data_IF_172182348978
#
_entry.id   IF_172182348978
#
_cell.length_a   1.000
_cell.length_b   1.000
_cell.length_c   1.000
_cell.angle_alpha   90.00
_cell.angle_beta   90.00
_cell.angle_gamma   90.00
#
_symmetry.space_group_name_H-M   'P 1'
#
loop_
_entity.id
_entity.type
_entity.pdbx_description
1 polymer ?
#
# COMPACT_ATOMS: atom_id res chain seq x y z
N UNK A 1 9.21 9.79 7.27
CA UNK A 1 9.58 8.89 6.61
C UNK A 1 9.37 9.54 5.00
N UNK A 2 10.51 9.50 3.94
CA UNK A 2 10.65 10.16 2.76
C UNK A 2 11.12 8.73 2.39
N UNK A 3 10.79 9.16 0.61
CA UNK A 3 11.38 8.47 -0.80
C UNK A 3 12.27 9.40 -1.72
N UNK A 4 13.46 8.76 -2.16
CA UNK A 4 13.97 9.94 -3.65
C UNK A 4 13.12 9.66 -4.85
N UNK A 5 13.16 10.99 -5.24
CA UNK A 5 12.45 10.86 -6.78
C UNK A 5 13.12 9.49 -7.54
N UNK A 6 14.75 9.55 -7.19
CA UNK A 6 15.05 8.75 -7.88
C UNK A 6 14.59 7.16 -7.25
N UNK A 7 14.37 6.54 -6.62
CA UNK A 7 13.60 5.36 -5.88
C UNK A 7 12.39 5.36 -6.49
N UNK A 8 11.22 6.29 -6.23
CA UNK A 8 10.41 6.23 -6.90
C UNK A 8 10.12 6.16 -8.45
N UNK A 9 11.19 6.20 -8.82
CA UNK A 9 11.01 6.40 -10.92
C UNK A 9 10.12 7.13 -11.74
N UNK A 10 10.38 6.92 -12.75
CA UNK A 10 9.70 7.31 -13.81
C UNK A 10 8.18 7.36 -14.19
N UNK A 11 8.08 5.73 -13.99
CA UNK A 11 6.93 5.11 -14.31
C UNK A 11 5.75 5.43 -13.04
N UNK A 12 6.01 5.41 -11.85
CA UNK A 12 5.31 5.45 -10.52
C UNK A 12 5.14 6.97 -10.48
N UNK A 13 5.81 7.94 -10.55
CA UNK A 13 5.64 9.36 -10.68
C UNK A 13 4.86 9.61 -11.99
N UNK A 14 4.75 9.00 -13.11
CA UNK A 14 4.07 9.57 -13.89
C UNK A 14 2.12 8.73 -13.87
N UNK A 15 2.29 7.88 -13.25
CA UNK A 15 0.80 7.44 -12.70
C UNK A 15 0.50 8.27 -11.27
N UNK A 16 1.43 8.63 -10.46
CA UNK A 16 0.99 9.92 -9.53
C UNK A 16 0.76 11.27 -10.48
N UNK A 17 1.48 12.01 -10.96
CA UNK A 17 0.62 12.70 -12.32
C UNK A 17 0.06 12.74 -13.02
N UNK A 18 -0.62 11.15 -13.37
CA UNK A 18 -1.69 10.75 -14.32
C UNK A 18 -1.23 11.40 -15.64
N UNK A 19 -0.14 10.94 -15.93
CA UNK A 19 0.58 11.64 -17.36
C UNK A 19 -0.02 10.68 -18.68
N UNK A 20 0.39 11.40 -19.03
CA UNK A 20 0.20 10.43 -20.92
C UNK A 20 1.40 9.90 -21.11
N UNK A 21 1.23 8.88 -22.04
CA UNK A 21 2.33 8.14 -22.71
C UNK A 21 3.52 9.24 -23.25
N UNK A 22 3.19 9.76 -24.00
CA UNK A 22 4.36 10.76 -24.55
C UNK A 22 5.05 11.83 -23.50
N UNK A 23 4.44 12.10 -22.17
CA UNK A 23 4.84 12.49 -21.23
C UNK A 23 5.68 12.13 -20.01
N UNK A 24 4.75 10.21 -20.08
CA UNK A 24 5.66 9.30 -19.29
C UNK A 24 7.08 9.07 -20.52
N UNK A 25 7.11 8.93 -21.79
CA UNK A 25 8.13 8.87 -22.13
C UNK A 25 9.31 9.87 -22.15
N UNK A 26 8.96 11.40 -21.72
CA UNK A 26 10.13 12.05 -21.79
C UNK A 26 10.12 11.97 -20.28
N UNK A 27 9.85 11.59 -19.45
CA UNK A 27 10.14 11.07 -18.09
C UNK A 27 11.11 10.68 -17.39
N UNK A 28 11.05 9.38 -18.19
CA UNK A 28 11.92 8.27 -18.25
C UNK A 28 13.14 8.94 -19.64
N UNK A 29 13.43 9.48 -20.01
CA UNK A 29 14.36 10.03 -20.62
C UNK A 29 14.87 11.09 -19.85
N UNK A 30 14.14 11.68 -19.37
CA UNK A 30 14.82 12.72 -17.83
C UNK A 30 15.74 11.74 -16.83
N UNK A 31 15.18 10.67 -16.30
CA UNK A 31 15.39 9.40 -15.38
C UNK A 31 16.95 9.10 -16.22
N UNK A 32 16.72 8.56 -17.59
CA UNK A 32 18.21 8.20 -18.40
C UNK A 32 19.29 8.61 -18.11
N UNK A 33 18.76 10.14 -18.76
CA UNK A 33 20.02 11.13 -18.58
C UNK A 33 20.51 11.07 -17.42
N UNK A 34 19.73 11.38 -16.37
CA UNK A 34 20.39 11.43 -15.09
C UNK A 34 21.73 10.36 -14.37
N UNK A 35 20.99 9.02 -14.67
CA UNK A 35 21.16 7.79 -14.56
C UNK A 35 22.66 7.62 -15.97
N UNK A 36 23.22 7.75 -16.80
CA UNK A 36 24.24 8.10 -17.39
C UNK A 36 24.89 8.92 -17.17
N UNK A 37 24.62 10.05 -16.53
CA UNK A 37 25.65 11.22 -15.79
C UNK A 37 26.29 10.74 -14.55
N UNK A 38 24.88 9.74 -14.04
CA UNK A 38 25.50 9.68 -12.36
C UNK A 38 25.00 10.70 -11.58
N UNK A 39 23.56 11.62 -12.01
CA UNK A 39 22.98 12.83 -10.85
C UNK A 39 21.88 11.84 -9.90
N UNK A 40 22.09 12.11 -9.05
CA UNK A 40 20.72 11.53 -8.25
C UNK A 40 19.58 12.71 -8.26
N UNK A 41 18.62 12.41 -8.43
CA UNK A 41 17.26 13.39 -8.39
C UNK A 41 16.60 12.64 -7.09
N UNK A 42 17.02 13.91 -5.54
CA UNK A 42 16.53 13.49 -4.32
C UNK A 42 15.37 13.69 -4.32
N UNK A 43 14.96 14.96 -4.85
CA UNK A 43 13.81 15.78 -4.34
C UNK A 43 12.86 16.64 -5.86
N UNK A 44 11.66 16.97 -5.69
CA UNK A 44 11.11 17.47 -6.54
C UNK A 44 11.92 18.90 -7.41
N UNK A 45 13.10 19.45 -6.43
CA UNK A 45 13.23 20.56 -6.52
C UNK A 45 14.62 20.10 -8.05
N UNK A 46 15.12 18.72 -7.73
CA UNK A 46 16.13 18.51 -8.42
C UNK A 46 15.47 17.45 -9.75
N UNK A 47 14.20 17.51 -9.34
CA UNK A 47 13.98 16.77 -10.66
C UNK A 47 13.30 18.06 -11.61
N UNK A 48 12.99 19.23 -10.99
CA UNK A 48 12.33 20.23 -11.71
C UNK A 48 13.57 20.80 -12.85
N UNK A 49 14.76 20.69 -11.77
CA UNK A 49 16.03 21.20 -12.58
C UNK A 49 16.33 20.16 -13.60
N UNK A 50 16.36 18.96 -13.76
CA UNK A 50 16.41 18.38 -14.60
C UNK A 50 15.77 18.76 -15.77
N UNK A 51 14.30 18.41 -15.20
CA UNK A 51 13.53 19.32 -16.50
C UNK A 51 13.67 20.54 -17.47
N UNK A 52 13.91 21.32 -16.07
CA UNK A 52 15.12 22.39 -17.08
C UNK A 52 16.04 22.26 -17.50
N UNK A 53 16.44 21.90 -17.28
CA UNK A 53 18.23 21.21 -17.95
C UNK A 53 17.95 20.48 -19.39
N UNK A 54 17.20 19.44 -19.19
CA UNK A 54 17.18 18.63 -20.45
C UNK A 54 16.68 19.50 -21.83
N UNK A 55 15.20 20.56 -20.99
CA UNK A 55 14.83 21.55 -22.50
C UNK A 55 15.68 22.15 -22.76
N UNK A 56 16.73 23.06 -21.82
CA UNK A 56 17.47 24.03 -22.42
C UNK A 56 18.55 23.16 -23.41
N UNK A 57 18.82 21.92 -23.19
CA UNK A 57 19.75 21.17 -24.00
C UNK A 57 19.39 20.28 -24.63
N UNK A 58 17.80 20.51 -25.01
CA UNK A 58 17.19 19.44 -26.03
C UNK A 58 17.87 18.98 -27.20
N UNK A 59 18.57 20.07 -28.18
CA UNK A 59 19.39 19.54 -29.46
C UNK A 59 20.11 19.06 -28.94
N UNK A 60 21.23 18.80 -28.45
CA UNK A 60 21.90 17.99 -27.53
C UNK A 60 21.60 15.91 -27.42
N UNK A 61 20.20 15.92 -26.25
CA UNK A 61 20.25 15.23 -26.00
C UNK A 61 19.33 14.68 -26.99
N UNK A 62 18.51 15.44 -28.19
CA UNK A 62 18.07 14.78 -29.29
C UNK A 62 18.41 13.23 -30.45
N UNK A 63 19.73 13.31 -30.50
CA UNK A 63 20.38 12.21 -30.89
C UNK A 63 20.26 11.51 -30.40
N UNK A 64 20.33 11.10 -28.99
CA UNK A 64 20.51 9.89 -28.27
C UNK A 64 19.30 9.46 -28.17
N UNK A 65 18.45 10.47 -27.17
CA UNK A 65 17.51 9.77 -26.32
C UNK A 65 15.53 10.41 -26.99
N UNK A 66 16.19 10.74 -28.59
CA UNK A 66 14.66 11.32 -29.04
C UNK A 66 14.22 12.40 -28.84
N UNK A 67 12.80 12.73 -29.41
CA UNK A 67 12.53 14.26 -29.30
C UNK A 67 12.11 15.15 -27.89
N UNK A 68 12.46 15.72 -27.66
CA UNK A 68 11.67 16.49 -26.65
C UNK A 68 11.12 17.62 -26.42
N UNK A 69 9.90 17.31 -26.30
CA UNK A 69 8.15 18.42 -26.20
C UNK A 69 8.69 19.09 -25.50
N UNK A 70 8.69 20.45 -25.65
CA UNK A 70 8.57 21.92 -24.57
C UNK A 70 6.70 21.54 -23.94
N UNK A 71 6.00 21.55 -24.77
CA UNK A 71 4.95 21.21 -24.18
C UNK A 71 4.39 19.93 -23.43
N UNK A 72 5.18 18.94 -23.34
CA UNK A 72 5.41 17.97 -22.81
C UNK A 72 6.34 18.65 -21.37
N UNK A 73 7.58 19.00 -21.20
CA UNK A 73 8.45 19.44 -20.29
C UNK A 73 6.94 20.26 -19.42
N UNK A 74 7.06 21.56 -19.54
CA UNK A 74 5.80 22.64 -19.47
C UNK A 74 4.48 21.71 -18.43
N UNK A 75 3.64 20.58 -19.07
CA UNK A 75 2.93 19.69 -18.16
C UNK A 75 3.18 19.20 -17.43
N UNK A 76 4.44 18.46 -17.29
CA UNK A 76 5.03 17.65 -16.42
C UNK A 76 5.55 18.59 -15.16
N UNK A 77 5.66 20.06 -15.79
CA UNK A 77 6.25 20.87 -14.39
C UNK A 77 5.23 21.46 -13.49
N UNK A 78 3.61 21.67 -14.34
CA UNK A 78 2.67 21.77 -13.51
C UNK A 78 2.39 20.60 -12.90
N UNK A 79 1.92 19.49 -13.07
CA UNK A 79 2.05 18.21 -12.03
C UNK A 79 2.97 18.54 -10.88
N UNK A 80 4.38 18.45 -11.44
CA UNK A 80 4.83 18.50 -9.94
C UNK A 80 4.82 19.42 -9.25
N UNK A 81 4.20 21.04 -9.85
CA UNK A 81 3.46 22.06 -8.54
C UNK A 81 2.55 21.73 -7.87
N UNK A 82 1.48 20.69 -8.49
CA UNK A 82 0.48 20.20 -7.74
C UNK A 82 0.78 19.37 -6.47
N UNK A 83 1.65 18.56 -6.63
CA UNK A 83 2.20 17.40 -5.84
C UNK A 83 2.79 18.43 -4.98
N UNK A 84 4.09 19.39 -5.10
CA UNK A 84 4.11 19.93 -4.14
C UNK A 84 3.03 20.87 -3.19
N UNK A 85 2.02 21.36 -3.72
CA UNK A 85 0.97 22.04 -2.95
C UNK A 85 0.19 20.91 -2.12
N UNK A 86 0.22 19.68 -2.64
CA UNK A 86 -0.43 18.43 -1.56
C UNK A 86 0.74 17.86 -0.57
N UNK A 87 1.79 18.94 -0.61
CA UNK A 87 2.89 18.21 0.43
C UNK A 87 4.19 17.02 0.07
N UNK A 88 4.04 17.28 -1.22
CA UNK A 88 4.97 16.13 -1.27
C UNK A 88 6.73 16.50 -1.30
N UNK A 89 6.89 17.78 -1.28
CA UNK A 89 7.72 18.64 -0.89
C UNK A 89 8.39 17.91 0.69
N UNK A 90 7.61 16.99 1.29
CA UNK A 90 8.22 16.90 2.65
C UNK A 90 8.53 15.42 2.95
N UNK A 91 7.52 14.71 1.97
CA UNK A 91 7.94 13.35 1.39
C UNK A 91 8.94 12.96 0.65
N UNK A 92 9.34 14.34 -0.45
CA UNK A 92 10.36 13.21 -1.81
C UNK A 92 11.58 13.86 -0.96
N UNK A 93 12.82 12.93 -0.56
CA UNK A 93 13.92 13.36 -0.15
C UNK A 93 14.61 12.42 0.92
N UNK A 94 15.75 12.83 1.29
CA UNK A 94 16.79 12.02 2.69
C UNK A 94 16.48 12.42 3.61
N UNK A 95 16.59 11.81 5.07
CA UNK A 95 17.23 10.08 4.74
C UNK A 95 15.54 8.99 4.05
N UNK A 96 16.06 8.63 2.86
CA UNK A 96 15.40 7.60 2.35
C UNK A 96 15.01 6.61 3.31
N UNK A 97 13.60 6.10 2.92
CA UNK A 97 13.16 4.64 3.97
C UNK A 97 14.00 3.76 3.44
N UNK A 98 14.73 2.88 4.39
CA UNK A 98 15.37 1.63 4.24
C UNK A 98 14.37 0.93 4.91
N UNK A 99 14.25 -0.30 3.91
CA UNK A 99 13.54 -1.46 4.65
C UNK A 99 13.78 -2.86 5.18
N UNK A 100 15.62 -2.47 5.51
CA UNK A 100 15.69 -3.45 6.18
C UNK A 100 15.64 -3.38 7.66
N UNK A 101 15.42 -1.58 7.56
CA UNK A 101 15.45 -1.27 9.04
C UNK A 101 13.77 -2.50 9.83
N UNK A 102 12.88 -2.00 8.82
CA UNK A 102 11.37 -2.70 9.46
C UNK A 102 11.29 -3.98 9.33
N UNK A 103 12.53 -5.01 8.81
CA UNK A 103 12.39 -6.56 9.07
C UNK A 103 12.88 -6.94 10.46
N UNK A 104 13.80 -5.93 10.72
CA UNK A 104 14.42 -6.24 12.22
C UNK A 104 13.45 -7.48 13.14
N UNK A 105 13.88 -7.98 13.62
CA UNK A 105 13.89 -8.88 14.83
C UNK A 105 14.52 -8.43 16.51
N UNK A 106 13.44 -8.64 17.45
CA UNK A 106 14.13 -8.45 19.27
C UNK A 106 13.58 -9.57 19.82
N UNK A 107 14.92 -10.58 20.23
CA UNK A 107 14.78 -11.71 20.93
C UNK A 107 13.67 -12.58 20.14
N UNK A 108 14.41 -13.00 19.15
CA UNK A 108 12.99 -13.80 17.83
C UNK A 108 11.79 -13.58 17.82
N UNK A 109 11.80 -12.33 17.92
CA UNK A 109 10.12 -11.74 17.79
C UNK A 109 9.92 -10.92 16.91
N UNK A 110 9.00 -10.91 15.66
CA UNK A 110 8.86 -9.70 14.81
C UNK A 110 8.67 -8.18 15.44
N UNK A 111 9.00 -7.74 14.91
CA UNK A 111 8.52 -5.59 15.79
C UNK A 111 7.58 -5.13 14.67
N UNK A 112 6.79 -4.50 15.90
CA UNK A 112 5.55 -3.88 15.15
C UNK A 112 5.82 -2.84 14.53
N UNK A 113 5.98 -2.44 13.54
CA UNK A 113 6.10 -1.02 12.90
C UNK A 113 4.48 -0.09 12.78
N UNK A 114 4.78 1.32 13.40
CA UNK A 114 3.48 1.61 13.37
C UNK A 114 3.29 3.29 12.36
N UNK A 115 2.97 3.00 11.28
CA UNK A 115 3.28 4.02 10.28
C UNK A 115 1.95 4.99 10.66
N UNK A 116 1.98 6.33 11.28
CA UNK A 116 0.92 6.75 11.62
C UNK A 116 1.11 8.02 10.54
N UNK A 117 0.18 8.10 9.68
CA UNK A 117 -0.44 8.80 8.16
C UNK A 117 -1.07 10.15 8.42
N UNK A 118 -1.75 9.90 9.34
CA UNK A 118 -3.11 11.27 9.86
C UNK A 118 -2.70 12.73 8.83
N UNK A 119 -1.59 13.01 8.44
CA UNK A 119 -1.01 14.37 7.49
C UNK A 119 -1.77 13.71 6.11
N UNK A 120 -1.00 12.54 6.15
CA UNK A 120 -1.00 12.14 4.13
C UNK A 120 -2.17 11.45 4.12
N UNK A 121 -3.08 11.22 5.29
CA UNK A 121 -4.61 10.62 4.26
C UNK A 121 -4.96 12.11 4.22
N UNK A 122 -4.58 13.17 4.19
CA UNK A 122 -5.29 14.07 3.44
C UNK A 122 -4.58 14.48 1.95
N UNK A 123 -4.00 13.52 1.82
CA UNK A 123 -3.38 13.70 0.09
C UNK A 123 -3.10 12.47 -0.30
N UNK A 124 -4.53 11.78 -0.41
CA UNK A 124 -4.95 10.62 -0.93
C UNK A 124 -4.11 9.93 -1.94
N UNK A 125 -3.95 10.40 -3.00
CA UNK A 125 -2.64 10.38 -4.56
C UNK A 125 -1.42 10.28 -3.67
N UNK A 126 -0.86 10.85 -3.12
CA UNK A 126 1.00 10.69 -2.38
C UNK A 126 0.28 9.12 -1.42
N UNK A 127 -0.35 9.15 -1.20
CA UNK A 127 -0.50 7.69 0.07
C UNK A 127 -0.68 6.67 -0.68
N UNK A 128 -1.55 6.73 -1.73
CA UNK A 128 -1.69 5.79 -2.55
C UNK A 128 -0.46 5.25 -3.77
N UNK A 129 0.01 6.51 -3.97
CA UNK A 129 1.58 6.13 -4.89
C UNK A 129 2.58 5.77 -3.77
N UNK A 130 2.84 6.35 -2.25
CA UNK A 130 3.83 5.74 -1.68
C UNK A 130 3.58 4.20 -0.94
N UNK A 131 2.58 4.07 -1.32
CA UNK A 131 2.11 2.62 -1.13
C UNK A 131 2.17 1.45 -1.95
N UNK A 132 2.02 2.03 -3.22
CA UNK A 132 2.33 1.29 -4.16
C UNK A 132 4.04 1.45 -4.53
N UNK A 133 4.69 2.55 -4.23
CA UNK A 133 6.26 2.26 -4.36
C UNK A 133 6.62 1.21 -3.61
N UNK A 134 6.39 1.56 -1.89
CA UNK A 134 6.85 0.24 -1.10
C UNK A 134 6.56 -0.94 -1.42
N UNK A 135 5.21 -1.21 -1.61
CA UNK A 135 4.84 -2.49 -1.89
C UNK A 135 6.21 -2.92 -3.27
N UNK A 136 6.14 -2.08 -4.15
CA UNK A 136 7.10 -2.84 -5.09
C UNK A 136 8.47 -2.41 -5.09
N UNK A 137 9.04 -1.86 -4.29
CA UNK A 137 10.08 -2.15 -3.32
C UNK A 137 10.44 -2.86 -2.55
N UNK A 138 9.13 -3.73 -1.84
CA UNK A 138 9.08 -5.15 -1.30
C UNK A 138 9.48 -6.22 -2.29
N UNK A 139 8.81 -5.98 -3.21
CA UNK A 139 8.92 -7.40 -4.34
C UNK A 139 10.35 -7.24 -5.19
N UNK A 140 10.91 -6.02 -5.31
CA UNK A 140 12.33 -5.85 -6.02
C UNK A 140 13.17 -6.33 -5.04
N UNK A 141 13.32 -5.49 -3.44
CA UNK A 141 14.48 -6.11 -3.06
C UNK A 141 14.37 -7.09 -2.53
N UNK A 142 12.91 -8.11 -1.49
CA UNK A 142 12.93 -8.77 -0.83
C UNK A 142 13.65 -10.32 -1.97
N UNK A 143 14.27 -11.24 -1.12
CA UNK A 143 14.24 -12.52 -2.08
C UNK A 143 13.37 -13.37 -1.91
N UNK A 144 13.50 -14.10 -3.14
CA UNK A 144 12.39 -15.27 -3.06
C UNK A 144 12.22 -16.15 -2.12
N UNK A 145 11.50 -16.32 -1.54
CA UNK A 145 11.48 -17.54 -1.19
C UNK A 145 10.27 -18.58 -0.99
N UNK A 146 10.40 -20.29 -0.49
CA UNK A 146 9.52 -20.93 -0.90
C UNK A 146 8.48 -20.96 -0.24
N UNK A 147 7.92 -22.30 1.09
CA UNK A 147 6.85 -22.16 1.81
C UNK A 147 7.37 -22.36 3.04
N UNK A 148 7.11 -20.59 3.54
CA UNK A 148 7.79 -20.62 4.97
C UNK A 148 6.59 -20.94 6.42
N UNK A 149 6.88 -21.77 6.84
CA UNK A 149 6.20 -21.69 8.33
C UNK A 149 5.54 -20.44 8.81
N UNK A 150 6.27 -19.21 9.27
CA UNK A 150 6.21 -17.85 9.09
C UNK A 150 6.04 -16.91 8.33
N UNK A 151 5.43 -16.02 7.94
CA UNK A 151 5.70 -15.34 6.83
C UNK A 151 7.07 -14.04 7.48
N UNK A 152 7.86 -13.85 6.48
CA UNK A 152 9.04 -12.99 6.68
C UNK A 152 8.58 -10.91 7.12
N UNK A 153 7.57 -10.69 6.44
CA UNK A 153 6.83 -9.47 7.01
C UNK A 153 5.49 -9.60 6.23
N UNK A 154 4.58 -8.72 7.35
CA UNK A 154 3.13 -8.67 7.12
C UNK A 154 2.46 -7.21 7.23
N UNK A 155 1.63 -6.85 6.23
CA UNK A 155 1.32 -5.42 5.85
C UNK A 155 -0.59 -5.53 6.36
N UNK A 156 -0.87 -4.38 7.11
CA UNK A 156 -2.08 -4.35 6.98
C UNK A 156 -2.56 -2.52 6.93
N UNK A 157 -3.11 -2.61 5.64
CA UNK A 157 -3.06 -1.58 5.85
C UNK A 157 -5.14 -1.25 6.11
N UNK A 158 -5.10 -0.21 6.97
CA UNK A 158 -6.44 0.48 7.96
C UNK A 158 -6.60 1.35 7.15
N UNK A 159 -7.85 1.63 6.76
CA UNK A 159 -8.66 2.24 6.01
C UNK A 159 -8.12 2.01 4.26
N UNK A 160 -7.93 0.28 3.96
CA UNK A 160 -8.00 0.06 2.55
C UNK A 160 -8.83 0.53 1.41
N UNK A 161 -9.80 1.52 1.58
CA UNK A 161 -10.39 1.71 0.65
C UNK A 161 -9.44 3.43 0.40
N UNK A 162 -9.14 3.99 0.82
CA UNK A 162 -8.30 4.60 0.85
C UNK A 162 -6.85 4.58 -0.51
N UNK A 163 -6.81 3.25 -0.85
CA UNK A 163 -5.98 3.20 -1.85
C UNK A 163 -6.50 3.14 -3.13
N UNK A 164 -7.95 2.94 -2.95
CA UNK A 164 -8.21 2.76 -4.35
C UNK A 164 -9.01 3.92 -4.91
N UNK A 165 -9.91 4.19 -3.51
CA UNK A 165 -10.26 6.13 -4.02
C UNK A 165 -10.05 7.07 -4.74
N UNK A 166 -10.49 7.32 -5.92
CA UNK A 166 -9.90 8.77 -6.67
C UNK A 166 -8.88 8.08 -7.29
N UNK A 167 -8.38 6.85 -7.17
CA UNK A 167 -6.60 6.42 -7.75
C UNK A 167 -7.13 5.88 -9.32
N UNK A 168 -6.06 6.69 -9.90
CA UNK A 168 -6.31 6.24 -11.46
C UNK A 168 -6.32 4.85 -11.35
N UNK A 169 -6.68 4.43 -12.59
CA UNK A 169 -6.98 2.70 -13.12
C UNK A 169 -5.52 2.50 -13.21
N UNK A 170 -4.92 2.59 -13.77
CA UNK A 170 -3.46 2.18 -13.61
C UNK A 170 -2.92 1.69 -12.77
N UNK A 171 -2.73 2.76 -11.40
CA UNK A 171 -2.69 2.67 -10.52
C UNK A 171 -2.95 1.37 -9.21
N UNK A 172 -4.20 1.20 -9.76
CA UNK A 172 -5.41 0.01 -9.30
C UNK A 172 -4.83 -1.22 -9.97
N UNK A 173 -4.44 -1.10 -11.01
CA UNK A 173 -4.04 -2.35 -11.63
C UNK A 173 -2.73 -2.59 -11.43
N UNK A 174 -1.82 -1.98 -11.30
CA UNK A 174 -0.38 -2.18 -10.87
C UNK A 174 -0.38 -2.80 -8.87
N UNK A 175 -1.11 -2.17 -8.20
CA UNK A 175 -1.49 -2.31 -6.96
C UNK A 175 -1.92 -4.07 -6.81
N UNK A 176 -3.33 -4.74 -8.02
CA UNK A 176 -3.16 -5.95 -8.13
C UNK A 176 -2.00 -6.71 -8.29
N UNK A 177 -1.35 -6.51 -9.45
CA UNK A 177 -0.51 -7.19 -9.78
C UNK A 177 0.69 -7.38 -8.86
N UNK A 178 1.28 -6.72 -7.77
CA UNK A 178 2.10 -6.48 -6.53
C UNK A 178 1.73 -6.93 -5.30
N UNK A 179 0.47 -7.22 -5.06
CA UNK A 179 0.04 -7.81 -4.17
C UNK A 179 -0.34 -9.51 -4.52
N UNK A 180 -0.54 -9.70 -5.82
CA UNK A 180 -0.43 -11.02 -6.24
C UNK A 180 1.15 -11.58 -6.08
N UNK A 181 2.15 -11.49 -6.86
CA UNK A 181 3.37 -11.77 -6.80
C UNK A 181 4.39 -11.78 -5.38
N UNK A 182 3.87 -10.43 -4.47
CA UNK A 182 4.61 -10.64 -3.08
C UNK A 182 4.77 -11.25 -2.34
N UNK A 183 3.72 -12.36 -3.01
CA UNK A 183 3.14 -13.39 -2.13
C UNK A 183 5.02 -15.03 -1.88
N UNK A 184 5.33 -14.46 -3.18
CA UNK A 184 6.59 -15.65 -3.11
C UNK A 184 7.72 -14.63 -2.51
N UNK A 185 7.47 -13.42 -2.10
CA UNK A 185 8.91 -13.14 -0.79
C UNK A 185 8.25 -13.29 0.29
N UNK A 186 7.47 -13.97 0.34
CA UNK A 186 6.54 -14.62 2.71
C UNK A 186 6.30 -13.08 2.69
N UNK A 187 5.38 -12.34 2.22
CA UNK A 187 4.93 -11.30 2.60
C UNK A 187 3.53 -11.23 2.62
N UNK A 188 3.14 -11.48 3.81
CA UNK A 188 1.67 -11.21 4.10
C UNK A 188 0.96 -9.76 3.70
N UNK A 189 -0.07 -9.47 3.17
CA UNK A 189 -1.21 -8.16 2.83
C UNK A 189 -2.34 -8.39 3.03
N UNK A 190 -2.76 -7.61 3.99
CA UNK A 190 -4.07 -7.75 5.60
C UNK A 190 -4.61 -6.08 4.30
N UNK A 191 -5.83 -6.11 4.03
CA UNK A 191 -6.96 -5.09 3.85
C UNK A 191 -7.96 -5.40 4.76
N UNK A 192 -7.99 -3.74 5.42
CA UNK A 192 -8.67 -3.62 6.50
C UNK A 192 -9.48 -2.50 6.23
N UNK A 193 -11.15 -2.76 5.72
CA UNK A 193 -12.13 -1.81 5.19
C UNK A 193 -13.55 -1.72 6.30
N UNK A 194 -13.98 -0.87 6.47
CA UNK A 194 -15.65 -1.06 6.87
C UNK A 194 -16.87 -1.29 6.14
N UNK A 195 -16.21 -1.47 4.51
CA UNK A 195 -17.15 -1.93 3.39
C UNK A 195 -16.83 -2.67 2.82
N UNK A 196 -16.81 -4.01 2.41
CA UNK A 196 -16.10 -4.59 1.42
C UNK A 196 -16.56 -3.99 0.33
N UNK A 197 -17.55 -3.31 -0.49
CA UNK A 197 -17.89 -2.97 -1.80
C UNK A 197 -16.69 -1.51 -2.28
N UNK A 198 -16.12 -1.28 -1.38
CA UNK A 198 -14.83 -0.13 -1.35
C UNK A 198 -13.49 -0.32 -1.94
N UNK A 199 -13.50 -1.93 -2.20
CA UNK A 199 -12.33 -2.65 -2.46
C UNK A 199 -12.45 -3.24 -3.90
N UNK A 200 -11.67 -2.72 -4.78
CA UNK A 200 -11.94 -3.71 -6.01
C UNK A 200 -12.11 -5.13 -5.99
N UNK A 201 -13.35 -5.57 -6.87
CA UNK A 201 -13.42 -6.97 -6.99
C UNK A 201 -12.05 -7.81 -6.54
N UNK A 202 -11.40 -7.60 -8.00
CA UNK A 202 -10.01 -8.39 -8.22
C UNK A 202 -9.22 -8.33 -7.49
N UNK A 203 -9.13 -7.75 -5.99
CA UNK A 203 -8.39 -7.72 -4.85
C UNK A 203 -8.85 -8.35 -4.44
N UNK A 204 -10.47 -8.43 -4.12
CA UNK A 204 -11.34 -9.01 -3.26
C UNK A 204 -11.38 -10.74 -3.64
N UNK A 205 -10.71 -11.19 -5.08
CA UNK A 205 -10.67 -12.53 -5.32
C UNK A 205 -9.38 -13.12 -5.08
N UNK A 206 -8.61 -12.17 -4.72
CA UNK A 206 -7.20 -12.73 -4.17
C UNK A 206 -7.15 -12.77 -2.87
N UNK A 207 -8.14 -12.73 -1.93
CA UNK A 207 -7.59 -12.19 -0.53
C UNK A 207 -8.47 -14.09 -0.12
N UNK A 208 -7.04 -14.40 0.56
CA UNK A 208 -7.38 -16.08 1.20
C UNK A 208 -8.13 -16.09 2.29
N UNK A 209 -7.81 -15.33 3.24
CA UNK A 209 -7.76 -15.11 4.41
C UNK A 209 -8.93 -14.20 4.25
N UNK A 210 -9.90 -14.40 5.09
CA UNK A 210 -11.12 -13.36 6.03
C UNK A 210 -11.75 -13.34 6.93
N UNK A 211 -11.68 -12.76 7.49
CA UNK A 211 -12.25 -11.87 8.70
C UNK A 211 -13.47 -11.04 8.69
N UNK A 212 -15.29 -11.63 8.79
CA UNK A 212 -15.89 -10.20 8.20
C UNK A 212 -16.67 -10.18 10.13
N UNK A 213 -16.48 -8.73 10.60
CA UNK A 213 -17.46 -8.27 11.43
C UNK A 213 -18.78 -7.94 11.14
N UNK A 214 -19.78 -7.53 11.75
CA UNK A 214 -20.79 -6.85 12.10
C UNK A 214 -20.92 -5.78 10.79
N UNK A 215 -21.64 -6.26 10.03
CA UNK A 215 -22.21 -5.18 9.05
C UNK A 215 -23.74 -4.68 9.20
N UNK A 216 -23.82 -3.71 9.49
CA UNK A 216 -25.14 -3.06 9.60
C UNK A 216 -26.13 -2.40 8.40
N UNK A 217 -27.38 -3.23 8.09
CA UNK A 217 -27.99 -3.58 6.72
C UNK A 217 -28.83 -2.12 6.83
N UNK A 218 -29.04 -1.06 6.68
CA UNK A 218 -30.03 -0.35 6.81
C UNK A 218 -30.19 0.69 5.73
N UNK A 219 -30.02 0.77 4.40
CA UNK A 219 -30.08 1.05 3.52
C UNK A 219 -29.39 -0.28 2.53
N UNK A 220 -29.96 0.13 1.04
CA UNK A 220 -29.92 -0.82 0.09
C UNK A 220 -28.77 -1.10 -0.25
N UNK A 221 -27.37 0.16 -0.28
CA UNK A 221 -26.58 -0.03 -0.13
C UNK A 221 -25.84 -1.08 0.46
N UNK A 222 -26.19 -0.88 1.62
CA UNK A 222 -25.34 -2.23 3.59
C UNK A 222 -25.92 -3.30 2.91
N UNK A 223 -27.24 -3.49 2.25
CA UNK A 223 -27.63 -4.92 2.12
C UNK A 223 -26.78 -5.55 0.82
N UNK A 224 -26.46 -4.76 -0.16
CA UNK A 224 -25.84 -4.76 -1.17
C UNK A 224 -24.41 -5.22 -0.64
N UNK A 225 -23.35 -4.86 0.37
CA UNK A 225 -22.46 -4.79 0.94
C UNK A 225 -22.35 -6.44 2.14
N UNK A 226 -23.53 -6.60 2.36
CA UNK A 226 -23.78 -7.67 3.17
C UNK A 226 -24.09 -9.09 2.39
N UNK A 227 -24.21 -9.15 1.20
CA UNK A 227 -24.52 -10.02 0.32
C UNK A 227 -23.02 -9.86 -0.54
N UNK A 228 -22.41 -9.03 -0.50
CA UNK A 228 -21.23 -9.17 -1.60
C UNK A 228 -19.76 -9.77 -0.24
N UNK A 229 -20.23 -9.13 0.94
CA UNK A 229 -19.43 -9.97 1.58
C UNK A 229 -19.73 -11.33 2.17
N UNK A 230 -21.12 -11.75 2.07
CA UNK A 230 -21.86 -13.29 2.37
C UNK A 230 -21.10 -14.29 0.99
N UNK A 231 -21.44 -13.85 -0.36
CA UNK A 231 -20.66 -13.86 -1.45
C UNK A 231 -19.07 -14.64 -1.75
N UNK A 232 -18.02 -14.58 -1.08
CA UNK A 232 -16.83 -14.51 -0.63
C UNK A 232 -16.40 -15.71 -0.04
N UNK A 233 -17.51 -16.38 0.80
CA UNK A 233 -16.95 -17.18 2.21
C UNK A 233 -17.33 -18.83 1.51
N UNK A 234 -16.38 -19.43 1.72
CA UNK A 234 -16.80 -20.99 1.42
C UNK A 234 -18.02 -20.80 2.04
N UNK A 235 -19.29 -21.49 1.35
CA UNK A 235 -20.61 -21.78 2.57
C UNK A 235 -20.45 -23.32 3.41
N UNK A 236 -20.57 -22.76 4.59
CA UNK A 236 -20.74 -23.88 5.61
C UNK A 236 -22.66 -24.20 5.05
N UNK A 237 -23.02 -25.60 5.16
CA UNK A 237 -24.39 -25.77 5.11
C UNK A 237 -25.11 -25.38 6.69
N UNK A 238 -24.71 -25.22 7.76
CA UNK A 238 -25.25 -25.01 9.10
C UNK A 238 -25.18 -23.44 9.45
N UNK A 239 -24.88 -22.65 8.50
CA UNK A 239 -24.56 -21.09 8.81
C UNK A 239 -25.20 -20.59 7.89
N UNK A 240 -26.33 -19.73 7.58
CA UNK A 240 -26.37 -18.85 6.64
C UNK A 240 -25.98 -17.45 6.98
N UNK A 241 -24.45 -17.18 5.94
CA UNK A 241 -23.73 -16.42 5.96
C UNK A 241 -24.48 -15.18 6.12
N UNK A 242 -24.91 -14.65 4.97
CA UNK A 242 -25.83 -13.65 4.70
C UNK A 242 -26.68 -12.71 6.16
N UNK A 243 -27.06 -13.24 6.66
CA UNK A 243 -28.36 -13.65 7.96
C UNK A 243 -26.77 -13.52 9.33
N UNK A 244 -25.94 -14.13 9.49
CA UNK A 244 -25.06 -14.35 10.26
C UNK A 244 -24.52 -12.80 10.66
N UNK A 245 -24.08 -12.46 9.31
CA UNK A 245 -23.03 -11.02 9.22
C UNK A 245 -23.65 -9.90 9.82
N UNK A 246 -25.71 -9.84 9.73
CA UNK A 246 -25.93 -8.79 10.59
C UNK A 246 -26.48 -9.40 12.13
N UNK A 247 -26.48 -10.65 12.43
CA UNK A 247 -26.58 -10.84 13.75
C UNK A 247 -25.44 -11.31 14.57
N UNK A 248 -24.77 -10.79 14.23
CA UNK A 248 -22.82 -11.06 14.78
C UNK A 248 -22.67 -9.97 15.79
N UNK A 249 -23.04 -10.11 17.25
CA UNK A 249 -22.58 -9.15 18.36
C UNK A 249 -21.00 -8.55 18.20
N UNK A 250 -20.74 -7.95 19.78
CA UNK A 250 -19.64 -7.46 19.60
C UNK A 250 -18.59 -8.72 20.11
N UNK A 251 -17.03 -8.60 19.90
CA UNK A 251 -16.17 -9.70 19.36
C UNK A 251 -16.55 -10.67 18.96
N UNK A 252 -17.59 -10.81 18.61
CA UNK A 252 -17.67 -12.24 17.33
C UNK A 252 -17.36 -11.72 15.92
N UNK A 253 -16.93 -12.26 15.06
CA UNK A 253 -16.51 -12.36 13.30
C UNK A 253 -17.03 -14.11 12.89
N UNK A 254 -17.22 -13.12 11.60
CA UNK A 254 -17.24 -14.67 10.82
C UNK A 254 -15.69 -14.67 10.20
N UNK A 255 -15.37 -16.00 10.34
CA UNK A 255 -13.86 -16.07 10.13
C UNK A 255 -13.18 -17.73 9.11
N UNK A 256 -12.70 -17.20 7.67
CA UNK A 256 -12.39 -18.36 7.06
C UNK A 256 -11.02 -18.45 6.47
N UNK A 257 -10.13 -19.12 7.05
CA UNK A 257 -9.07 -18.83 7.12
C UNK A 257 -8.03 -19.68 6.01
N UNK A 258 -7.43 -19.99 5.28
CA UNK A 258 -6.68 -21.13 4.18
C UNK A 258 -5.86 -22.42 5.02
N UNK A 259 -6.27 -23.65 4.65
CA UNK A 259 -5.27 -24.43 4.53
C UNK A 259 -4.19 -25.06 4.29
N UNK A 260 -3.67 -26.18 4.78
CA UNK A 260 -1.91 -25.77 4.39
C UNK A 260 -1.97 -26.11 2.70
N UNK A 261 -2.97 -26.48 2.03
CA UNK A 261 -3.24 -26.36 0.54
C UNK A 261 -3.21 -25.11 -0.31
N UNK A 262 -3.81 -24.36 0.80
CA UNK A 262 -3.61 -22.89 0.20
C UNK A 262 -5.22 -22.46 -0.12
N UNK A 263 -6.21 -23.83 0.08
CA UNK A 263 -7.59 -23.83 0.18
C UNK A 263 -8.02 -22.80 1.50
N UNK A 264 -9.34 -22.08 0.67
CA UNK A 264 -10.19 -21.28 2.21
C UNK A 264 -10.96 -22.35 3.35
N UNK A 265 -11.01 -22.45 4.36
CA UNK A 265 -11.74 -23.20 5.17
C UNK A 265 -13.01 -23.38 4.90
N UNK A 266 -14.18 -24.05 5.41
CA UNK A 266 -15.56 -23.67 5.76
C UNK A 266 -15.67 -22.50 6.51
N UNK A 267 -16.60 -21.34 6.35
CA UNK A 267 -17.00 -20.23 7.20
C UNK A 267 -17.20 -20.89 8.61
N UNK A 268 -16.76 -20.53 9.24
CA UNK A 268 -17.39 -20.12 11.15
C UNK A 268 -17.76 -19.21 11.81
N UNK A 269 -18.26 -19.19 12.62
CA UNK A 269 -18.44 -17.91 13.87
C UNK A 269 -17.38 -18.51 14.47
N UNK A 270 -16.82 -17.26 14.98
CA UNK A 270 -15.83 -17.03 16.42
C UNK A 270 -16.34 -15.87 16.95
N UNK A 271 -15.23 -15.93 18.45
CA UNK A 271 -15.26 -14.48 19.14
C UNK A 271 -13.55 -14.79 18.91
N UNK A 272 -13.59 -13.00 18.81
CA UNK A 272 -12.42 -12.72 18.85
C UNK A 272 -11.63 -12.13 20.23
N UNK A 273 -10.52 -12.75 20.22
CA UNK A 273 -9.76 -12.43 21.88
C UNK A 273 -9.49 -10.98 21.76
N UNK A 274 -9.88 -10.21 22.63
CA UNK A 274 -9.87 -8.79 22.82
C UNK A 274 -7.62 -8.65 22.79
N UNK A 275 -7.51 -7.20 22.32
CA UNK A 275 -5.95 -7.02 22.64
C UNK A 275 -5.65 -6.79 23.90
N UNK A 276 -4.73 -7.40 24.47
CA UNK A 276 -4.01 -7.22 25.42
C UNK A 276 -3.56 -5.08 25.70
N UNK A 277 -4.73 -4.53 26.44
CA UNK A 277 -4.69 -2.91 25.70
C UNK A 277 -4.51 -2.48 27.32
N UNK A 278 -3.78 -1.24 27.33
CA UNK A 278 -3.71 -0.54 28.74
C UNK A 278 -4.39 0.75 27.94
N UNK A 279 -5.44 0.68 28.88
CA UNK A 279 -6.44 2.35 28.01
C UNK A 279 -6.01 3.97 29.17
N UNK A 280 -4.95 3.41 30.75
CA UNK A 280 -4.66 4.52 31.10
C UNK A 280 -3.90 5.49 30.52
N UNK A 281 -3.72 6.54 29.91
CA UNK A 281 -2.39 7.19 29.40
C UNK A 281 -0.97 7.11 30.10
N UNK A 282 -0.24 6.58 29.49
CA UNK A 282 1.34 6.61 29.68
C UNK A 282 1.97 7.49 30.15
N UNK A 283 2.24 7.24 31.54
CA UNK A 283 2.84 8.74 32.66
C UNK A 283 4.54 9.46 31.91
N UNK A 284 4.73 8.12 31.02
CA UNK A 284 6.18 8.87 30.93
C UNK A 284 6.43 8.84 29.32
N UNK A 285 7.59 9.58 28.57
CA UNK A 285 7.81 9.28 27.28
C UNK A 285 8.89 8.10 27.20
N UNK A 286 8.48 6.99 26.69
CA UNK A 286 9.53 5.71 26.26
C UNK A 286 8.93 4.83 27.29
N UNK A 287 7.47 4.49 28.38
CA UNK A 287 6.95 3.53 28.05
C UNK A 287 6.07 2.49 27.56
N UNK A 288 5.94 3.22 25.75
CA UNK A 288 5.41 2.54 25.01
C UNK A 288 6.77 0.92 24.25
N UNK A 289 7.85 1.36 25.16
CA UNK A 289 8.81 0.56 24.68
C UNK A 289 8.39 -1.00 25.45
N UNK A 290 7.73 -0.81 26.78
CA UNK A 290 7.61 -1.96 27.56
C UNK A 290 6.35 -2.60 27.27
N UNK A 291 5.32 -2.34 26.29
CA UNK A 291 3.60 -2.56 26.27
C UNK A 291 4.44 -4.02 24.94
N UNK A 292 5.22 -4.43 24.38
CA UNK A 292 5.20 -6.10 23.53
C UNK A 292 5.46 -6.49 24.18
N UNK A 293 6.71 -6.36 25.14
CA UNK A 293 6.77 -7.22 26.29
C UNK A 293 5.75 -8.19 27.19
N UNK A 294 4.39 -7.28 27.48
CA UNK A 294 3.83 -7.69 27.75
C UNK A 294 2.31 -8.32 27.10
N UNK A 295 2.49 -8.42 25.65
CA UNK A 295 1.81 -8.60 24.62
C UNK A 295 1.67 -10.24 24.27
N UNK A 296 0.36 -10.81 24.63
CA UNK A 296 0.53 -12.29 24.19
C UNK A 296 0.25 -12.35 22.84
N UNK A 297 0.19 -11.38 21.73
CA UNK A 297 0.56 -11.37 19.94
C UNK A 297 2.03 -11.05 19.90
N UNK A 298 2.79 -10.57 20.36
CA UNK A 298 4.29 -10.79 20.70
C UNK A 298 4.74 -12.07 21.55
N UNK A 299 4.11 -12.85 21.92
CA UNK A 299 4.77 -14.37 22.37
C UNK A 299 3.94 -15.30 21.35
N UNK A 300 3.60 -14.81 20.40
CA UNK A 300 3.70 -16.33 18.88
C UNK A 300 4.40 -16.36 18.21
#
# INVERSE_FOLDING_TARGET
MRVTVSQMGAMLLARLMNLNDTQEELLNVVFKVADDNGWHILDLKDLRAMLTHISDNAKEYRTKYGNISPASVGAIQRQLLQLESEGADTFFGEPALNLEDWVQTDDGKGIINILNSEKLMRAPRLYSAFLLWFLAEIFATFPEVGDLDKPKFVLFFDEAHLLFDNSPKALVEQIEQVVRLIRSKGVGVYFVTQNPLDLPESILGQLGNRIQHALRAFTPRDQKAVKAAAGIFRTNPSINVAAAISELGVGEALVSFLDEKGMPNVVERAYVLPPSSQLTPLSEVGAYRQLPKRSAVCAL
#
